data_IF_908087126151
#
_entry.id   IF_908087126151
#
_cell.length_a   1.000
_cell.length_b   1.000
_cell.length_c   1.000
_cell.angle_alpha   90.00
_cell.angle_beta   90.00
_cell.angle_gamma   90.00
#
_symmetry.space_group_name_H-M   'P 1'
#
loop_
_entity.id
_entity.type
_entity.pdbx_description
1 polymer ?
#
# COMPACT_ATOMS: atom_id res chain seq x y z
N UNK A 1 2.96 7.05 -5.34
CA UNK A 1 3.20 7.01 -6.54
C UNK A 1 4.82 7.99 -5.95
N UNK A 2 6.33 6.93 -6.22
CA UNK A 2 7.65 8.10 -6.30
C UNK A 2 7.88 8.96 -7.33
N UNK A 3 7.32 10.44 -6.68
CA UNK A 3 7.42 11.29 -7.62
C UNK A 3 7.27 10.86 -8.84
N UNK A 4 5.63 11.53 -9.76
CA UNK A 4 5.41 11.38 -10.81
C UNK A 4 6.06 11.65 -11.78
N UNK A 5 6.40 11.04 -13.00
CA UNK A 5 6.91 11.38 -14.39
C UNK A 5 7.20 13.07 -14.71
N UNK A 6 8.13 13.94 -15.31
CA UNK A 6 7.82 14.80 -15.59
C UNK A 6 6.96 14.59 -16.76
N UNK A 7 6.20 16.25 -17.03
CA UNK A 7 5.18 16.14 -17.61
C UNK A 7 3.58 16.03 -17.12
N UNK A 8 3.70 14.84 -15.86
CA UNK A 8 2.09 14.50 -15.07
C UNK A 8 1.21 15.62 -15.10
N UNK A 9 1.95 16.73 -15.05
CA UNK A 9 0.75 17.86 -14.21
C UNK A 9 0.59 19.01 -15.34
N UNK A 10 1.74 19.35 -16.03
CA UNK A 10 1.79 20.28 -17.03
C UNK A 10 0.77 20.83 -17.65
N UNK A 11 -0.51 19.85 -18.02
CA UNK A 11 -1.72 20.06 -18.38
C UNK A 11 -2.99 19.96 -17.43
N UNK A 12 -2.56 19.99 -16.46
CA UNK A 12 -3.72 20.51 -15.20
C UNK A 12 -3.69 21.65 -14.82
N UNK A 13 -4.89 22.79 -14.61
CA UNK A 13 -5.23 24.13 -14.16
C UNK A 13 -4.90 23.91 -12.52
N UNK A 14 -5.30 22.80 -11.62
CA UNK A 14 -4.99 22.41 -10.36
C UNK A 14 -5.01 21.11 -10.08
N UNK A 15 -4.20 20.62 -9.07
CA UNK A 15 -4.16 18.97 -8.11
C UNK A 15 -4.60 18.98 -6.61
N UNK A 16 -5.37 18.32 -6.43
CA UNK A 16 -6.47 18.35 -5.55
C UNK A 16 -5.24 17.44 -4.62
N UNK A 17 -5.02 17.67 -2.99
CA UNK A 17 -3.80 17.00 -2.23
C UNK A 17 -4.52 16.77 -1.38
N UNK A 18 -4.55 15.61 -0.76
CA UNK A 18 -5.30 14.79 0.02
C UNK A 18 -4.51 14.61 1.31
N UNK A 19 -3.22 14.92 1.30
CA UNK A 19 -1.81 15.37 2.76
C UNK A 19 -1.61 16.19 2.51
N UNK A 20 -0.83 16.45 3.80
CA UNK A 20 0.17 17.79 3.62
C UNK A 20 1.74 17.06 2.91
N UNK A 21 1.88 16.15 2.80
CA UNK A 21 2.74 15.21 2.20
C UNK A 21 2.87 15.47 0.85
N UNK A 22 1.57 14.78 0.12
CA UNK A 22 1.27 15.27 -1.28
C UNK A 22 1.46 16.84 -1.68
N UNK A 23 0.58 17.63 -0.60
CA UNK A 23 1.04 19.16 -0.81
C UNK A 23 2.36 19.71 -1.22
N UNK A 24 3.09 19.69 -0.20
CA UNK A 24 4.74 20.12 0.19
C UNK A 24 5.45 19.31 -1.19
N UNK A 25 4.85 17.68 -1.77
CA UNK A 25 5.46 17.80 -3.15
C UNK A 25 5.45 18.22 -4.18
N UNK A 26 3.67 18.73 -4.37
CA UNK A 26 3.21 19.02 -5.27
C UNK A 26 3.75 20.51 -5.70
N UNK A 27 3.72 21.58 -4.47
CA UNK A 27 4.39 22.63 -4.57
C UNK A 27 5.89 22.94 -4.88
N UNK A 28 6.28 21.97 -4.67
CA UNK A 28 7.91 22.01 -4.72
C UNK A 28 8.21 21.11 -6.16
N UNK A 29 7.13 20.42 -6.90
CA UNK A 29 7.14 19.84 -8.54
C UNK A 29 6.83 21.70 -9.20
N UNK A 30 5.72 22.08 -8.49
CA UNK A 30 5.22 23.54 -9.30
C UNK A 30 6.25 24.48 -9.30
N UNK A 31 6.77 24.36 -8.31
CA UNK A 31 7.88 25.76 -8.12
C UNK A 31 9.45 25.41 -9.21
N UNK A 32 9.91 24.52 -9.02
CA UNK A 32 10.83 23.93 -9.49
C UNK A 32 10.55 23.60 -11.12
N UNK A 33 9.27 23.72 -11.44
CA UNK A 33 9.25 23.52 -12.84
C UNK A 33 8.93 24.27 -13.59
N UNK A 34 8.20 25.54 -13.17
CA UNK A 34 7.54 26.90 -13.06
C UNK A 34 6.26 26.07 -14.16
N UNK A 35 5.19 25.76 -13.01
CA UNK A 35 3.83 25.65 -13.80
C UNK A 35 3.02 26.25 -13.90
N UNK A 36 2.09 26.38 -14.48
CA UNK A 36 0.81 26.95 -14.03
C UNK A 36 -0.33 26.28 -12.79
N UNK A 37 0.19 25.53 -12.80
CA UNK A 37 -0.72 24.69 -12.14
C UNK A 37 -0.60 24.90 -10.91
N UNK A 38 -1.65 24.69 -9.74
CA UNK A 38 -2.38 25.10 -8.62
C UNK A 38 -2.35 23.91 -7.76
N UNK A 39 -1.68 23.69 -7.06
CA UNK A 39 -2.10 22.77 -5.82
C UNK A 39 -3.13 22.94 -4.55
N UNK A 40 -3.79 22.46 -4.51
CA UNK A 40 -4.56 22.71 -3.20
C UNK A 40 -4.96 21.52 -2.02
N UNK A 41 -5.47 21.84 -0.86
CA UNK A 41 -5.96 21.28 0.13
C UNK A 41 -7.26 20.47 -0.16
N UNK A 42 -7.00 19.50 0.36
CA UNK A 42 -8.82 18.85 -0.64
C UNK A 42 -9.18 17.34 0.57
N UNK A 43 -10.20 17.35 1.67
CA UNK A 43 -10.32 16.08 1.82
C UNK A 43 -10.38 14.75 1.01
N UNK A 44 -9.86 13.56 1.07
CA UNK A 44 -9.84 12.25 0.51
C UNK A 44 -11.43 12.15 0.85
N UNK A 45 -12.43 12.27 -0.21
CA UNK A 45 -13.89 12.49 0.23
C UNK A 45 -14.34 10.66 -0.37
N UNK A 46 -13.22 9.83 -1.07
CA UNK A 46 -12.98 8.61 -1.83
C UNK A 46 -13.06 7.14 -0.27
N UNK A 47 -12.03 7.93 0.53
CA UNK A 47 -11.33 6.68 1.79
C UNK A 47 -12.11 7.51 2.65
N UNK A 48 -13.07 8.58 2.96
CA UNK A 48 -14.40 8.53 3.94
C UNK A 48 -15.18 7.83 3.52
N UNK A 49 -15.95 7.97 2.47
CA UNK A 49 -17.48 7.47 2.04
C UNK A 49 -16.72 5.56 2.38
N UNK A 50 -16.07 5.52 2.41
CA UNK A 50 -15.41 3.88 1.83
C UNK A 50 -15.42 3.32 4.09
N UNK A 51 -14.70 4.57 4.67
CA UNK A 51 -15.23 3.96 6.04
C UNK A 51 -16.20 3.88 6.76
N UNK A 52 -17.00 5.54 6.03
CA UNK A 52 -18.38 5.01 6.65
C UNK A 52 -19.46 4.14 6.40
N UNK A 53 -19.48 3.15 4.61
CA UNK A 53 -19.81 2.25 4.58
C UNK A 53 -19.83 0.58 4.94
N UNK A 54 -18.63 0.62 5.48
CA UNK A 54 -18.11 -0.72 5.52
C UNK A 54 -17.81 -1.14 7.21
N UNK A 55 -18.19 0.40 7.77
CA UNK A 55 -18.20 0.33 9.28
C UNK A 55 -18.26 -0.47 10.40
N UNK A 56 -19.03 -1.85 9.59
CA UNK A 56 -19.99 -2.85 10.05
C UNK A 56 -19.41 -4.35 9.43
N UNK A 57 -18.59 -4.56 8.67
CA UNK A 57 -17.86 -5.58 8.14
C UNK A 57 -17.11 -5.94 8.66
N UNK A 58 -17.15 -7.51 9.05
CA UNK A 58 -16.09 -8.37 9.46
C UNK A 58 -15.27 -8.88 8.62
N UNK A 59 -13.71 -8.83 8.58
CA UNK A 59 -12.91 -9.46 7.72
C UNK A 59 -12.75 -10.96 7.60
N UNK A 60 -13.30 -11.79 6.27
CA UNK A 60 -13.36 -13.36 6.55
C UNK A 60 -11.76 -13.82 5.72
N UNK A 61 -11.27 -12.85 5.61
CA UNK A 61 -9.63 -13.43 5.17
C UNK A 61 -8.55 -13.01 5.81
N UNK A 62 -7.23 -13.32 6.38
CA UNK A 62 -6.45 -13.25 7.28
C UNK A 62 -5.54 -11.98 6.17
N UNK A 63 -5.29 -12.29 5.14
CA UNK A 63 -4.15 -11.21 4.35
C UNK A 63 -4.64 -11.42 2.87
N UNK A 64 -4.68 -10.20 2.65
CA UNK A 64 -4.46 -9.46 1.21
C UNK A 64 -3.01 -8.94 0.77
N UNK A 65 -2.42 -10.00 -0.34
CA UNK A 65 -1.74 -10.18 -1.03
C UNK A 65 -1.26 -9.21 -2.13
N UNK A 66 -1.05 -7.51 -2.01
CA UNK A 66 -1.55 -6.44 -3.27
C UNK A 66 -0.28 -5.47 -3.55
N UNK A 67 0.87 -6.49 -4.00
CA UNK A 67 2.01 -5.47 -4.80
C UNK A 67 1.69 -4.74 -5.70
N UNK A 68 2.96 -3.52 -5.96
CA UNK A 68 2.88 -2.86 -6.99
C UNK A 68 2.70 -3.60 -8.21
N UNK A 69 2.46 -2.65 -9.52
CA UNK A 69 3.64 -3.44 -10.85
C UNK A 69 4.34 -2.90 -10.95
N UNK A 70 5.54 -3.80 -10.19
CA UNK A 70 7.01 -3.75 -10.13
C UNK A 70 7.45 -5.08 -10.10
N UNK A 71 8.04 -5.61 -11.41
CA UNK A 71 8.36 -6.63 -12.01
C UNK A 71 9.16 -7.52 -10.95
N UNK A 72 9.93 -6.34 -9.98
CA UNK A 72 10.86 -7.14 -8.85
C UNK A 72 10.45 -8.02 -7.55
N UNK A 73 9.06 -7.74 -7.46
CA UNK A 73 8.37 -8.46 -6.73
C UNK A 73 7.83 -9.99 -7.34
N UNK A 74 7.44 -10.38 -8.39
CA UNK A 74 7.47 -11.93 -8.92
C UNK A 74 8.81 -12.12 -9.30
N UNK A 75 9.84 -11.41 -9.93
CA UNK A 75 10.94 -12.02 -10.22
C UNK A 75 11.96 -12.62 -8.71
N UNK A 76 11.85 -11.84 -8.21
CA UNK A 76 12.37 -12.19 -6.28
C UNK A 76 11.75 -13.37 -6.21
N UNK A 77 10.59 -13.55 -6.56
CA UNK A 77 9.41 -15.15 -5.87
C UNK A 77 9.01 -14.85 -4.57
N UNK A 78 8.32 -13.54 -4.19
CA UNK A 78 7.97 -12.91 -3.50
C UNK A 78 6.63 -13.65 -2.96
N UNK A 79 6.09 -13.80 -4.28
CA UNK A 79 4.59 -14.31 -4.18
C UNK A 79 4.74 -15.55 -4.08
N UNK A 80 5.75 -16.41 -3.90
CA UNK A 80 5.68 -17.91 -4.15
C UNK A 80 6.33 -18.57 -2.57
N UNK A 81 7.18 -17.39 -2.04
CA UNK A 81 7.79 -17.42 -0.76
C UNK A 81 6.76 -17.26 0.45
N UNK A 82 5.56 -16.26 0.38
CA UNK A 82 4.53 -15.78 0.92
C UNK A 82 3.50 -16.84 0.75
N UNK A 83 3.04 -17.42 -0.28
CA UNK A 83 2.45 -18.44 -0.27
C UNK A 83 2.78 -19.94 0.64
N UNK A 84 3.64 -19.99 0.72
CA UNK A 84 4.82 -21.18 1.35
C UNK A 84 4.56 -21.18 3.10
N UNK A 85 5.07 -19.94 3.15
CA UNK A 85 4.94 -19.84 4.64
C UNK A 85 3.58 -19.20 5.50
N UNK A 86 2.74 -18.65 4.45
CA UNK A 86 1.20 -18.36 5.11
C UNK A 86 0.68 -19.69 5.20
N UNK A 87 0.88 -20.42 4.47
CA UNK A 87 0.30 -22.21 4.55
C UNK A 87 0.50 -22.46 5.30
N UNK A 88 1.96 -22.60 5.65
CA UNK A 88 2.38 -23.56 6.74
C UNK A 88 2.23 -23.23 8.25
N UNK A 89 1.85 -22.01 8.35
CA UNK A 89 1.05 -21.40 9.11
C UNK A 89 -0.51 -21.19 9.56
N UNK A 90 -0.90 -21.62 8.55
CA UNK A 90 -2.54 -21.92 7.95
C UNK A 90 -3.20 -20.41 7.86
N UNK A 91 -2.41 -19.71 7.55
CA UNK A 91 -3.05 -18.18 6.96
C UNK A 91 -4.05 -17.90 5.89
N UNK A 92 -4.87 -17.48 5.99
CA UNK A 92 -5.76 -17.42 5.01
C UNK A 92 -5.30 -16.05 4.17
N UNK A 93 -5.25 -16.29 2.55
CA UNK A 93 -4.66 -15.26 1.94
C UNK A 93 -5.28 -15.34 0.66
N UNK A 94 -5.58 -14.11 0.20
CA UNK A 94 -5.41 -13.96 -1.49
C UNK A 94 -4.51 -13.35 -2.32
N UNK A 95 -4.11 -12.92 -3.20
CA UNK A 95 -3.27 -12.28 -4.16
C UNK A 95 -4.21 -11.24 -5.68
N UNK A 96 -3.89 -10.15 -4.80
CA UNK A 96 -4.27 -8.55 -5.58
C UNK A 96 -3.50 -8.58 -6.90
N UNK A 97 -3.65 -8.90 -8.02
CA UNK A 97 -2.41 -8.69 -9.06
C UNK A 97 -2.85 -7.22 -9.51
N UNK A 98 -2.23 -6.25 -9.69
CA UNK A 98 -1.80 -4.89 -10.26
C UNK A 98 -2.13 -5.48 -11.84
N UNK A 99 -3.24 -4.49 -12.22
CA UNK A 99 -3.63 -4.93 -13.52
C UNK A 99 -2.28 -4.87 -14.47
N UNK A 100 -1.40 -3.76 -14.43
CA UNK A 100 -0.51 -3.25 -14.97
C UNK A 100 0.59 -4.43 -15.19
N UNK A 101 0.32 -5.04 -14.04
CA UNK A 101 1.36 -6.53 -14.11
C UNK A 101 1.23 -7.06 -14.98
N UNK A 102 0.38 -7.59 -15.53
CA UNK A 102 -0.27 -8.68 -16.39
C UNK A 102 0.26 -7.63 -17.74
N UNK A 103 -0.06 -6.27 -17.81
CA UNK A 103 0.52 -5.62 -19.38
C UNK A 103 1.73 -5.40 -19.45
N UNK A 104 2.57 -5.88 -18.39
CA UNK A 104 3.85 -5.77 -18.32
C UNK A 104 4.57 -6.74 -18.28
N UNK A 105 3.65 -8.28 -19.00
CA UNK A 105 4.38 -9.20 -18.39
C UNK A 105 4.90 -9.58 -17.23
N UNK A 106 4.90 -8.71 -16.15
CA UNK A 106 5.68 -9.01 -14.62
C UNK A 106 5.36 -10.72 -14.01
N UNK A 107 3.85 -10.96 -14.22
CA UNK A 107 3.25 -12.13 -13.99
C UNK A 107 2.20 -12.37 -15.47
N UNK A 108 1.40 -14.23 -15.64
CA UNK A 108 0.69 -14.31 -16.13
C UNK A 108 -0.72 -14.96 -15.37
N UNK A 109 -1.55 -14.88 -16.05
CA UNK A 109 -2.69 -15.45 -15.71
C UNK A 109 -2.44 -17.29 -15.22
N UNK A 110 -1.76 -17.42 -16.28
CA UNK A 110 -1.61 -19.26 -16.50
C UNK A 110 -0.41 -19.76 -15.29
N UNK A 111 0.60 -18.96 -15.06
CA UNK A 111 1.47 -19.00 -13.82
C UNK A 111 1.17 -19.26 -12.24
N UNK A 112 0.21 -18.17 -12.34
CA UNK A 112 -0.70 -18.05 -11.06
C UNK A 112 -1.80 -19.38 -10.99
N UNK A 113 -2.24 -19.66 -11.55
CA UNK A 113 -3.20 -20.72 -11.70
C UNK A 113 -2.13 -21.90 -11.12
N UNK A 114 -1.19 -22.23 -11.78
CA UNK A 114 -0.17 -23.20 -11.90
C UNK A 114 0.32 -23.29 -10.65
N UNK A 115 0.70 -22.23 -9.84
CA UNK A 115 0.74 -22.26 -8.33
C UNK A 115 -0.40 -22.24 -7.32
N UNK A 116 -1.23 -22.33 -7.77
CA UNK A 116 -2.43 -22.76 -7.17
C UNK A 116 -2.18 -21.82 -6.15
N UNK A 117 -2.48 -20.36 -6.40
CA UNK A 117 -2.71 -19.12 -5.74
C UNK A 117 -3.99 -18.50 -5.69
N UNK A 118 -4.65 -18.18 -4.65
CA UNK A 118 -6.13 -17.72 -4.53
C UNK A 118 -5.70 -16.20 -4.98
N UNK A 119 -6.78 -15.90 -5.91
CA UNK A 119 -6.81 -14.43 -6.88
C UNK A 119 -7.83 -13.66 -5.72
N UNK A 120 -7.42 -12.20 -5.64
CA UNK A 120 -8.70 -11.43 -5.47
C UNK A 120 -9.13 -10.40 -6.77
N UNK A 121 -10.39 -10.42 -6.68
CA UNK A 121 -10.48 -9.09 -7.96
C UNK A 121 -10.36 -8.03 -7.39
N UNK A 122 -9.66 -7.01 -8.47
CA UNK A 122 -9.45 -5.57 -8.23
C UNK A 122 -10.33 -4.99 -7.55
N UNK A 123 -10.96 -4.45 -6.78
CA UNK A 123 -11.98 -3.84 -5.89
C UNK A 123 -11.75 -3.38 -4.74
N UNK A 124 -11.35 -1.54 -4.32
CA UNK A 124 -11.10 -1.20 -3.26
C UNK A 124 -12.12 -1.06 -1.88
N UNK A 125 -12.89 -1.88 -2.49
CA UNK A 125 -14.21 -2.14 -1.69
C UNK A 125 -14.04 -3.35 -0.48
N UNK A 126 -13.01 -4.50 -1.37
CA UNK A 126 -12.67 -5.62 -0.84
C UNK A 126 -12.26 -5.37 0.47
N UNK A 127 -11.33 -4.31 0.51
CA UNK A 127 -9.91 -4.28 1.61
C UNK A 127 -10.44 -4.60 3.02
N UNK A 128 -11.64 -4.50 2.85
CA UNK A 128 -12.54 -4.83 4.33
C UNK A 128 -12.69 -6.07 5.04
N UNK A 129 -12.31 -6.97 3.42
CA UNK A 129 -12.57 -8.61 3.56
C UNK A 129 -11.53 -9.29 4.26
N UNK A 130 -10.26 -8.45 4.62
CA UNK A 130 -9.01 -8.61 5.28
C UNK A 130 -8.74 -8.17 6.02
N UNK A 131 -7.89 -8.51 7.08
CA UNK A 131 -7.62 -8.25 8.61
C UNK A 131 -5.98 -7.38 8.15
N UNK A 132 -5.31 -8.18 7.30
CA UNK A 132 -3.92 -7.85 7.01
C UNK A 132 -3.85 -7.03 5.48
N UNK A 133 -2.83 -6.34 5.27
CA UNK A 133 -2.15 -6.12 4.18
C UNK A 133 -0.34 -6.42 3.93
N UNK A 134 -0.08 -7.36 2.98
CA UNK A 134 1.18 -6.90 2.59
C UNK A 134 1.46 -7.18 1.12
N UNK A 135 2.24 -5.82 1.34
CA UNK A 135 2.41 -5.31 0.10
C UNK A 135 4.03 -5.01 -0.17
N UNK A 136 4.96 -4.17 -1.35
CA UNK A 136 5.96 -4.01 -1.88
C UNK A 136 6.22 -2.22 -1.64
N UNK A 137 5.75 -1.61 -2.80
CA UNK A 137 6.31 0.02 -2.95
C UNK A 137 4.78 0.49 -3.60
N UNK A 138 3.55 0.13 -3.01
CA UNK A 138 2.34 0.30 -3.10
C UNK A 138 1.99 1.88 -2.59
N UNK A 139 0.90 2.85 -2.79
CA UNK A 139 0.58 3.83 -2.24
C UNK A 139 -0.19 2.62 -1.41
N UNK A 140 -1.21 1.41 -1.49
CA UNK A 140 -1.85 0.90 -0.92
C UNK A 140 -1.58 0.85 1.05
N UNK A 141 -0.49 0.78 1.24
CA UNK A 141 -0.12 0.66 2.80
C UNK A 141 -0.95 2.07 3.52
N UNK A 142 -0.81 3.38 2.78
CA UNK A 142 -1.33 4.28 2.92
C UNK A 142 -2.74 4.23 3.10
N UNK A 143 -3.08 3.77 2.10
CA UNK A 143 -4.86 3.60 2.32
C UNK A 143 -5.19 2.79 3.45
N UNK A 144 -4.73 1.55 3.17
CA UNK A 144 -4.78 0.93 4.44
C UNK A 144 -4.86 1.42 5.97
N UNK A 145 -3.62 2.24 6.29
CA UNK A 145 -3.45 2.85 7.50
C UNK A 145 -4.17 3.64 7.63
N UNK A 146 -4.82 4.54 6.25
CA UNK A 146 -6.07 5.45 6.43
C UNK A 146 -7.70 4.79 7.05
N UNK A 147 -7.83 3.67 6.31
CA UNK A 147 -8.88 3.10 7.03
C UNK A 147 -8.85 2.52 8.37
N UNK A 148 -7.71 1.55 8.77
CA UNK A 148 -7.76 0.29 9.56
C UNK A 148 -7.33 0.91 11.05
N UNK A 149 -6.21 2.17 10.50
CA UNK A 149 -5.23 2.84 11.86
C UNK A 149 -4.53 1.70 12.31
N UNK A 150 -3.65 1.25 11.22
CA UNK A 150 -2.74 -0.31 11.37
C UNK A 150 -1.44 0.04 10.79
N UNK A 151 -0.29 -0.87 11.01
CA UNK A 151 0.76 -1.05 10.58
C UNK A 151 0.36 -2.28 8.82
N UNK A 152 0.92 -2.02 7.68
CA UNK A 152 0.68 -2.83 7.14
C UNK A 152 2.45 -3.49 6.74
N UNK A 153 2.55 -4.86 6.29
CA UNK A 153 3.35 -5.41 6.14
C UNK A 153 3.93 -5.35 4.66
N UNK A 154 5.02 -5.07 4.95
CA UNK A 154 5.95 -4.05 3.44
C UNK A 154 6.93 -4.53 3.48
N UNK A 155 7.62 -5.50 2.17
CA UNK A 155 8.77 -6.24 1.38
C UNK A 155 9.53 -5.03 0.95
N UNK A 156 10.86 -5.42 1.37
CA UNK A 156 12.02 -4.27 0.73
C UNK A 156 12.43 -5.19 -0.33
N UNK A 157 11.70 -5.08 -1.43
CA UNK A 157 11.72 -4.91 -2.86
C UNK A 157 12.45 -4.00 -3.41
N UNK A 158 13.03 -3.93 -4.53
CA UNK A 158 13.73 -2.60 -5.52
C UNK A 158 13.60 -1.68 -5.54
N UNK A 159 13.22 -0.55 -5.24
CA UNK A 159 12.06 0.92 -5.53
C UNK A 159 11.78 0.80 -6.25
N UNK A 160 10.59 0.70 -6.88
CA UNK A 160 9.85 1.29 -7.85
C UNK A 160 9.85 2.72 -7.94
N UNK A 161 10.80 3.28 -8.52
CA UNK A 161 11.19 4.48 -9.38
C UNK A 161 10.28 4.48 -10.74
N UNK A 162 9.16 5.68 -10.81
CA UNK A 162 8.67 5.94 -11.55
C UNK A 162 9.30 7.40 -12.28
N UNK A 163 9.90 8.07 -11.48
CA UNK A 163 10.39 9.76 -11.98
C UNK A 163 12.27 8.96 -11.96
N UNK A 164 13.14 8.98 -12.83
CA UNK A 164 14.52 8.77 -12.26
C UNK A 164 15.03 10.13 -11.94
N UNK A 165 14.27 11.54 -12.09
CA UNK A 165 15.10 12.99 -11.92
C UNK A 165 14.65 12.82 -10.67
N UNK A 166 13.62 11.72 -9.75
CA UNK A 166 13.32 12.22 -8.39
C UNK A 166 14.03 12.87 -7.51
N UNK A 167 15.58 12.52 -7.13
CA UNK A 167 16.81 12.82 -6.44
C UNK A 167 16.76 14.67 -6.66
N UNK A 168 16.31 15.07 -7.66
CA UNK A 168 16.55 16.62 -7.89
C UNK A 168 15.34 17.47 -6.78
N UNK A 169 14.60 16.43 -6.47
CA UNK A 169 13.40 16.84 -5.22
C UNK A 169 13.88 17.19 -3.77
N UNK A 170 14.16 18.06 -2.84
CA UNK A 170 14.46 18.28 -1.49
C UNK A 170 13.21 17.03 -0.63
N UNK A 171 12.16 17.35 -1.19
CA UNK A 171 11.03 16.56 -0.40
C UNK A 171 11.01 14.63 -0.83
N UNK A 172 11.58 14.24 0.27
CA UNK A 172 11.26 12.72 -0.24
C UNK A 172 9.94 12.04 -0.71
N UNK A 173 9.63 11.31 -1.69
CA UNK A 173 8.63 10.59 -2.15
C UNK A 173 7.62 10.41 -0.61
N UNK A 174 6.64 10.34 -0.51
CA UNK A 174 5.71 10.19 0.43
C UNK A 174 5.55 8.60 0.82
N UNK A 175 5.77 7.24 -0.06
CA UNK A 175 5.82 6.44 0.16
C UNK A 175 7.56 5.71 0.98
N UNK A 176 8.34 7.19 1.02
CA UNK A 176 9.78 6.68 1.52
C UNK A 176 9.29 6.93 3.05
N UNK A 177 9.00 8.43 2.95
CA UNK A 177 9.03 8.94 4.22
C UNK A 177 7.74 8.35 5.57
N UNK A 178 6.74 7.91 4.58
CA UNK A 178 5.73 7.06 5.79
C UNK A 178 6.00 5.28 6.11
N UNK A 179 7.08 4.95 5.17
CA UNK A 179 6.68 3.62 4.96
C UNK A 179 7.26 2.91 5.89
N UNK A 180 8.11 3.71 6.91
CA UNK A 180 8.70 3.02 8.37
C UNK A 180 7.65 3.24 9.47
N UNK A 181 6.70 4.57 9.31
CA UNK A 181 5.61 4.67 10.28
C UNK A 181 4.18 3.96 9.81
N UNK A 182 3.75 3.96 8.88
CA UNK A 182 2.84 3.48 8.75
C UNK A 182 2.53 1.90 8.22
N UNK A 183 4.26 1.16 8.34
CA UNK A 183 4.24 -0.37 7.94
C UNK A 183 5.45 -0.63 8.35
N UNK A 184 5.57 -2.21 8.32
CA UNK A 184 6.37 -2.94 9.30
C UNK A 184 7.02 -3.06 7.80
N UNK A 185 8.41 -3.38 8.13
CA UNK A 185 9.27 -3.57 6.87
C UNK A 185 10.05 -5.00 6.67
N UNK A 186 10.60 -5.69 5.48
CA UNK A 186 10.96 -7.06 6.03
C UNK A 186 11.99 -6.94 4.64
N UNK A 187 13.16 -7.40 4.85
CA UNK A 187 13.45 -7.71 3.57
C UNK A 187 13.41 -9.37 3.23
N UNK A 188 13.85 -9.44 2.05
CA UNK A 188 13.18 -10.62 1.12
C UNK A 188 13.21 -11.81 1.90
N UNK A 189 14.81 -12.08 2.07
CA UNK A 189 15.45 -12.91 3.56
C UNK A 189 15.05 -13.34 4.64
N UNK A 190 14.15 -12.57 5.20
CA UNK A 190 12.86 -12.55 6.69
C UNK A 190 11.55 -12.40 5.87
N UNK A 191 11.33 -12.47 4.85
CA UNK A 191 9.84 -13.06 4.64
C UNK A 191 8.84 -13.55 5.08
N UNK A 192 9.67 -14.84 5.98
CA UNK A 192 8.85 -15.84 6.78
C UNK A 192 8.61 -15.52 8.24
N UNK A 193 9.45 -14.10 8.53
CA UNK A 193 8.96 -13.42 9.72
C UNK A 193 7.52 -13.00 9.75
N UNK A 194 6.63 -12.54 8.39
CA UNK A 194 5.76 -11.86 8.30
C UNK A 194 4.57 -12.96 8.84
N UNK A 195 5.01 -14.21 7.96
CA UNK A 195 3.94 -15.15 8.75
C UNK A 195 3.62 -15.55 10.26
N UNK A 196 4.82 -15.30 10.68
CA UNK A 196 4.85 -15.62 12.46
C UNK A 196 4.52 -13.91 13.00
N UNK A 197 5.07 -12.77 12.58
CA UNK A 197 4.09 -11.46 13.19
C UNK A 197 2.54 -11.99 12.97
N UNK A 198 2.35 -12.31 12.14
CA UNK A 198 0.04 -12.07 11.50
C UNK A 198 0.08 -13.22 13.40
N UNK A 199 0.80 -14.47 13.16
CA UNK A 199 0.24 -15.02 13.63
C UNK A 199 -0.13 -14.91 15.45
N UNK A 200 1.54 -14.24 15.93
CA UNK A 200 1.33 -13.47 16.63
C UNK A 200 0.14 -12.36 17.19
N UNK A 201 0.04 -11.51 16.07
CA UNK A 201 -0.92 -10.41 16.39
C UNK A 201 -2.44 -10.86 15.97
N UNK A 202 -2.70 -12.31 15.52
CA UNK A 202 -3.93 -12.98 15.53
C UNK A 202 -4.08 -13.30 16.98
N UNK A 203 -3.43 -13.96 17.68
CA UNK A 203 -3.94 -14.39 18.82
C UNK A 203 -3.73 -13.33 20.21
N UNK A 204 -3.44 -12.43 19.69
CA UNK A 204 -3.51 -11.28 20.31
C UNK A 204 -4.75 -10.56 20.39
N UNK A 205 -5.20 -10.61 19.24
CA UNK A 205 -6.64 -9.84 18.57
C UNK A 205 -8.04 -10.75 19.60
N UNK A 206 -7.26 -11.91 19.51
CA UNK A 206 -8.25 -13.21 19.52
C UNK A 206 -8.66 -13.31 21.26
N UNK A 207 -7.62 -12.79 21.87
CA UNK A 207 -7.57 -12.56 23.24
C UNK A 207 -8.22 -11.10 24.27
N UNK A 208 -7.96 -10.44 23.13
CA UNK A 208 -8.68 -9.19 23.41
C UNK A 208 -10.31 -8.57 22.99
N UNK A 209 -10.57 -9.50 22.23
CA UNK A 209 -11.64 -9.46 21.31
C UNK A 209 -12.02 -8.37 20.57
N UNK A 210 -11.06 -7.26 20.61
CA UNK A 210 -11.11 -6.06 19.36
C UNK A 210 -9.47 -6.30 18.78
N UNK A 211 -9.52 -5.80 17.50
CA UNK A 211 -9.02 -5.21 16.70
C UNK A 211 -7.79 -3.72 17.50
N UNK A 212 -6.80 -3.68 18.20
CA UNK A 212 -6.39 -2.18 18.35
C UNK A 212 -6.10 -1.71 17.07
N UNK A 213 -6.10 -0.52 17.56
CA UNK A 213 -5.96 0.51 16.50
C UNK A 213 -4.07 1.43 16.80
N UNK A 214 -3.37 0.95 15.76
CA UNK A 214 -2.02 1.49 16.19
C UNK A 214 -2.37 3.14 16.63
N UNK A 215 -2.00 3.61 17.40
CA UNK A 215 -2.03 4.61 18.18
C UNK A 215 -0.96 6.03 17.41
N UNK A 216 0.40 5.42 17.14
CA UNK A 216 1.40 5.88 16.35
C UNK A 216 0.30 6.13 15.11
N UNK A 217 0.23 5.74 14.32
CA UNK A 217 -0.50 5.27 12.94
C UNK A 217 -1.73 6.26 13.35
N UNK A 218 -2.75 6.13 13.93
CA UNK A 218 -3.65 6.93 14.17
C UNK A 218 -3.37 8.64 14.22
N UNK A 219 -2.06 8.71 14.98
CA UNK A 219 -1.61 10.14 15.23
C UNK A 219 -1.03 10.79 14.16
N UNK A 220 -0.38 9.66 13.63
CA UNK A 220 0.20 10.89 11.98
C UNK A 220 -1.04 10.63 10.51
N UNK A 221 -2.10 9.75 11.03
CA UNK A 221 -3.24 9.77 10.52
C UNK A 221 -3.68 11.28 10.51
N UNK A 222 -3.98 11.23 11.71
CA UNK A 222 -5.01 12.53 11.84
C UNK A 222 -4.65 13.94 11.79
N UNK A 223 -3.18 13.86 11.96
CA UNK A 223 -2.36 15.24 11.67
C UNK A 223 -2.16 15.33 10.09
N UNK A 224 -2.10 14.19 9.65
CA UNK A 224 -1.29 15.00 7.89
C UNK A 224 -2.34 14.54 7.34
N UNK A 225 -3.00 13.67 6.99
CA UNK A 225 -4.01 13.59 6.02
C UNK A 225 -5.26 14.36 5.81
N UNK A 226 -5.92 14.69 5.02
CA UNK A 226 -7.37 15.57 4.91
C UNK A 226 -8.69 14.59 4.91
N UNK A 227 -8.70 13.56 5.78
CA UNK A 227 -10.07 12.78 5.85
C UNK A 227 -11.19 13.46 6.39
#
# INVERSE_FOLDING_TARGET
>A
TMIYNDNSFDSFDAVQCTSKYHLKEMNEIIIKRNLKTRAFKSKYLFIKKLIEKNKHQNSEIDVLIAPSWNSSFYKLGCHILLKKFLIENKISFKLRVHPMSFIKKEISIKEIKQLDIPIDNLNMLNLFKYKYLITDWSGAFIEYAMIFKRKAFLINTPKKIVNQNYLKYENKPIEITLRNILGKTYDIENIKEIASSIKILSQEEDKKKLIEEDDDVQEIISKNFFI
#
